data_IF_137964479373
#
_entry.id   IF_137964479373
#
_cell.length_a   1.000
_cell.length_b   1.000
_cell.length_c   1.000
_cell.angle_alpha   90.00
_cell.angle_beta   90.00
_cell.angle_gamma   90.00
#
_symmetry.space_group_name_H-M   'P 1'
#
loop_
_entity.id
_entity.type
_entity.pdbx_description
1 polymer ?
#
# COMPACT_ATOMS: atom_id res chain seq x y z
N UNK A 1 -0.41 -11.34 -14.21
CA UNK A 1 -0.61 -10.17 -15.94
C UNK A 1 0.92 -9.04 -15.67
N UNK A 2 0.82 -8.47 -14.43
CA UNK A 2 1.63 -7.28 -14.61
C UNK A 2 3.32 -7.19 -14.28
N UNK A 3 3.41 -8.67 -14.09
CA UNK A 3 5.02 -8.90 -13.80
C UNK A 3 5.61 -9.46 -15.52
N UNK A 4 4.98 -9.64 -16.32
CA UNK A 4 5.05 -10.48 -17.82
C UNK A 4 6.25 -9.01 -18.52
N UNK A 5 7.70 -9.25 -18.81
CA UNK A 5 8.53 -8.49 -19.25
C UNK A 5 7.94 -8.18 -20.54
N UNK A 6 7.61 -9.03 -21.19
CA UNK A 6 7.23 -8.40 -22.76
C UNK A 6 6.10 -7.10 -22.52
N UNK A 7 5.68 -6.53 -21.79
CA UNK A 7 4.92 -5.28 -21.42
C UNK A 7 5.57 -4.36 -22.00
N UNK A 8 7.14 -4.56 -21.51
CA UNK A 8 8.22 -3.22 -21.44
C UNK A 8 9.02 -3.60 -23.09
N UNK A 9 8.48 -4.22 -23.70
CA UNK A 9 9.45 -4.47 -24.64
C UNK A 9 10.45 -5.75 -24.74
N UNK A 10 10.42 -6.06 -23.52
CA UNK A 10 11.42 -7.45 -23.51
C UNK A 10 11.15 -8.82 -24.02
N UNK A 11 11.91 -9.29 -24.48
CA UNK A 11 11.97 -11.06 -24.48
C UNK A 11 12.69 -11.72 -23.98
N UNK A 12 12.10 -12.98 -22.87
CA UNK A 12 12.71 -13.98 -22.24
C UNK A 12 12.27 -15.00 -23.02
N UNK A 13 13.87 -15.32 -23.46
CA UNK A 13 13.83 -16.65 -24.37
C UNK A 13 13.74 -18.34 -23.47
N UNK A 14 13.53 -19.54 -23.98
CA UNK A 14 13.61 -20.46 -23.33
C UNK A 14 13.30 -20.62 -22.21
N UNK A 15 11.93 -19.82 -21.41
CA UNK A 15 11.67 -20.01 -19.91
C UNK A 15 11.13 -21.61 -19.68
N UNK A 16 11.41 -22.12 -20.71
CA UNK A 16 11.16 -23.53 -20.32
C UNK A 16 11.88 -24.63 -20.95
N UNK A 17 12.03 -25.69 -21.30
CA UNK A 17 12.77 -26.83 -21.89
C UNK A 17 11.77 -28.36 -22.09
N UNK A 18 12.45 -29.07 -23.17
CA UNK A 18 11.72 -30.73 -23.16
C UNK A 18 12.77 -31.43 -22.27
N UNK A 19 12.30 -31.71 -20.92
CA UNK A 19 12.84 -32.77 -20.51
C UNK A 19 13.30 -34.11 -21.39
N UNK A 20 12.38 -34.98 -21.67
CA UNK A 20 12.28 -35.81 -22.23
C UNK A 20 11.45 -35.54 -23.50
N UNK A 21 12.22 -35.68 -25.07
CA UNK A 21 11.73 -35.85 -26.35
C UNK A 21 10.31 -36.83 -26.19
N UNK A 22 10.86 -38.23 -25.54
CA UNK A 22 9.43 -39.28 -26.27
C UNK A 22 8.52 -38.99 -25.87
N UNK A 23 8.40 -38.48 -24.10
CA UNK A 23 7.19 -38.02 -23.52
C UNK A 23 6.71 -36.44 -24.00
N UNK A 24 7.56 -36.03 -24.52
CA UNK A 24 7.63 -34.37 -24.49
C UNK A 24 6.85 -33.52 -23.46
N UNK A 25 7.87 -34.31 -22.47
CA UNK A 25 7.41 -33.32 -20.95
C UNK A 25 8.23 -32.39 -21.30
N UNK A 26 7.57 -31.18 -20.86
CA UNK A 26 8.59 -29.73 -20.61
C UNK A 26 8.42 -29.39 -19.42
N UNK A 27 9.45 -29.18 -18.47
CA UNK A 27 9.76 -28.32 -17.00
C UNK A 27 10.08 -26.38 -17.74
N UNK A 28 9.75 -25.82 -16.56
CA UNK A 28 10.71 -24.46 -15.94
C UNK A 28 12.20 -25.07 -15.93
N UNK A 29 12.73 -23.76 -16.90
CA UNK A 29 13.83 -23.61 -17.04
C UNK A 29 14.89 -22.86 -15.35
N UNK A 30 15.13 -23.53 -14.62
CA UNK A 30 15.76 -22.78 -13.55
C UNK A 30 16.99 -22.45 -13.91
N UNK A 31 17.61 -22.62 -15.05
CA UNK A 31 19.05 -22.36 -15.01
C UNK A 31 19.67 -24.00 -15.88
N UNK A 32 18.85 -25.07 -16.11
CA UNK A 32 19.11 -26.02 -17.08
C UNK A 32 20.04 -25.69 -18.05
N UNK A 33 19.16 -24.87 -18.99
CA UNK A 33 19.91 -24.39 -20.14
C UNK A 33 20.11 -23.10 -20.24
N UNK A 34 20.67 -22.49 -21.47
CA UNK A 34 21.34 -21.00 -21.01
C UNK A 34 20.08 -20.46 -21.74
N UNK A 35 19.06 -19.05 -20.65
CA UNK A 35 18.72 -18.17 -21.42
C UNK A 35 19.01 -17.26 -21.85
N UNK A 36 18.00 -16.15 -22.70
CA UNK A 36 18.65 -15.15 -23.33
C UNK A 36 17.41 -13.76 -23.05
N UNK A 37 18.17 -13.35 -22.30
CA UNK A 37 16.84 -11.86 -22.13
C UNK A 37 17.56 -10.91 -22.67
N UNK A 38 16.61 -10.60 -23.75
CA UNK A 38 16.56 -9.48 -25.05
C UNK A 38 15.56 -8.36 -24.64
N UNK A 39 16.77 -7.49 -24.69
CA UNK A 39 16.56 -6.04 -24.37
C UNK A 39 15.51 -5.18 -25.54
N UNK A 40 14.54 -4.53 -25.54
CA UNK A 40 13.49 -4.07 -26.51
C UNK A 40 13.34 -5.23 -27.75
N UNK A 41 12.93 -5.80 -27.72
CA UNK A 41 12.55 -6.68 -28.70
C UNK A 41 11.68 -6.41 -29.50
N UNK A 42 10.78 -5.53 -29.40
CA UNK A 42 9.60 -4.93 -28.99
C UNK A 42 8.92 -3.95 -29.19
N UNK A 43 8.15 -2.91 -29.83
CA UNK A 43 7.48 -2.14 -29.10
C UNK A 43 6.95 -2.72 -27.68
N UNK A 44 7.66 -1.20 -26.91
CA UNK A 44 6.84 -1.79 -25.46
C UNK A 44 5.27 -1.10 -25.48
N UNK A 45 4.30 -2.02 -24.98
CA UNK A 45 3.39 -1.61 -24.56
C UNK A 45 2.93 -0.77 -23.50
N UNK A 46 3.55 -0.99 -22.47
CA UNK A 46 3.69 -0.12 -21.28
C UNK A 46 5.22 0.65 -21.36
N UNK A 47 5.40 1.69 -21.28
CA UNK A 47 6.74 2.42 -20.41
C UNK A 47 7.09 1.28 -19.56
N UNK A 48 8.56 1.25 -19.86
CA UNK A 48 9.53 0.75 -19.28
C UNK A 48 9.47 1.09 -17.38
N UNK A 49 9.71 2.37 -17.18
CA UNK A 49 9.72 2.80 -15.89
C UNK A 49 8.39 2.79 -15.08
N UNK A 50 7.47 2.42 -15.59
CA UNK A 50 5.97 2.46 -15.03
C UNK A 50 6.04 0.83 -14.84
N UNK A 51 6.43 -0.13 -15.55
CA UNK A 51 6.41 -1.64 -15.20
C UNK A 51 7.29 -1.96 -14.56
N UNK A 52 8.63 -0.88 -13.70
CA UNK A 52 8.95 -1.24 -12.98
C UNK A 52 9.22 -1.05 -11.68
N UNK A 53 8.20 0.24 -11.65
CA UNK A 53 7.18 0.89 -10.19
C UNK A 53 6.84 -0.11 -10.02
N UNK A 54 5.46 -0.60 -11.24
CA UNK A 54 4.75 -1.78 -10.71
C UNK A 54 5.37 -2.75 -9.80
N UNK A 55 6.41 -3.42 -10.47
CA UNK A 55 7.32 -4.11 -9.85
C UNK A 55 8.14 -4.25 -8.35
N UNK A 56 8.08 -2.98 -8.23
CA UNK A 56 8.57 -2.06 -7.02
C UNK A 56 7.63 -2.06 -5.66
N UNK A 57 6.66 -1.99 -6.36
CA UNK A 57 5.16 -1.76 -5.58
C UNK A 57 4.47 -3.50 -5.52
N UNK A 58 4.67 -4.71 -6.11
CA UNK A 58 4.73 -5.49 -5.40
C UNK A 58 5.71 -6.25 -4.83
N UNK A 59 6.94 -5.52 -4.61
CA UNK A 59 7.89 -6.18 -3.11
C UNK A 59 7.65 -5.04 -2.08
N UNK A 60 7.01 -3.26 -1.96
CA UNK A 60 6.54 -3.05 -1.29
C UNK A 60 5.60 -3.77 -0.85
N UNK A 61 4.49 -4.09 -1.42
CA UNK A 61 3.24 -4.89 -0.20
C UNK A 61 3.32 -6.48 0.20
N UNK A 62 4.51 -6.69 -0.47
CA UNK A 62 4.61 -8.23 -0.05
C UNK A 62 5.38 -8.17 1.82
N UNK A 63 6.79 -6.91 1.21
CA UNK A 63 7.00 -6.21 2.35
C UNK A 63 6.50 -5.87 3.79
N UNK A 64 5.50 -5.15 3.08
CA UNK A 64 4.36 -4.66 4.34
C UNK A 64 3.54 -5.78 5.13
N UNK A 65 2.90 -7.02 4.38
CA UNK A 65 2.46 -7.79 4.64
C UNK A 65 3.41 -8.64 5.79
N UNK A 66 4.20 -9.24 5.14
CA UNK A 66 5.27 -9.74 6.26
C UNK A 66 5.59 -8.54 7.55
N UNK A 67 5.81 -7.24 7.32
CA UNK A 67 5.97 -6.72 9.04
C UNK A 67 5.21 -6.38 9.65
N UNK A 68 3.81 -6.13 8.95
CA UNK A 68 2.55 -6.02 9.78
C UNK A 68 1.57 -6.90 9.80
N UNK A 69 2.03 -8.26 9.50
CA UNK A 69 1.52 -9.28 9.84
C UNK A 69 -0.39 -9.72 9.62
N UNK A 70 -0.35 -9.04 8.42
CA UNK A 70 -1.94 -9.01 7.91
C UNK A 70 -1.36 -9.68 6.67
N UNK A 71 -2.65 -10.90 6.30
CA UNK A 71 -2.93 -11.38 5.51
C UNK A 71 -3.26 -11.37 3.99
N UNK A 72 -3.13 -9.81 3.71
CA UNK A 72 -3.38 -9.24 2.60
C UNK A 72 -2.90 -8.06 2.69
N UNK A 73 -2.81 -7.39 1.80
CA UNK A 73 -2.48 -5.61 1.70
C UNK A 73 -3.55 -4.65 2.03
N UNK A 74 -4.70 -5.32 0.65
CA UNK A 74 -6.36 -4.55 1.13
C UNK A 74 -7.29 -5.68 0.86
N UNK A 75 -8.33 -5.83 1.60
CA UNK A 75 -8.76 -6.72 1.91
C UNK A 75 -10.80 -6.24 1.46
N UNK A 76 -11.49 -6.15 0.21
CA UNK A 76 -12.94 -5.83 -0.24
C UNK A 76 -13.12 -4.30 -0.03
N UNK A 77 -12.06 -3.57 -0.62
CA UNK A 77 -12.09 -1.89 -0.30
C UNK A 77 -13.47 -1.08 -0.12
N UNK A 78 -14.48 -1.87 -1.13
CA UNK A 78 -15.58 -1.09 -1.40
C UNK A 78 -16.11 -1.04 -0.23
N UNK A 79 -15.87 -1.99 0.43
CA UNK A 79 -16.82 -2.09 2.13
C UNK A 79 -15.48 -1.98 3.24
N UNK A 80 -14.56 -2.07 2.77
CA UNK A 80 -13.43 -1.82 4.24
C UNK A 80 -12.14 -0.95 3.44
N UNK A 81 -12.17 0.28 2.94
CA UNK A 81 -11.29 0.87 2.54
C UNK A 81 -10.22 0.67 3.37
N UNK A 82 -10.32 0.63 4.78
CA UNK A 82 -9.12 0.58 5.87
C UNK A 82 -8.36 -0.71 6.49
N UNK A 83 -8.80 -1.66 5.57
CA UNK A 83 -8.68 -3.00 5.63
C UNK A 83 -7.34 -3.49 5.38
N UNK A 84 -6.01 -3.77 6.29
CA UNK A 84 -4.94 -4.23 6.06
C UNK A 84 -3.93 -2.63 6.01
N UNK A 85 -4.74 -1.81 6.49
CA UNK A 85 -4.26 -0.08 6.47
C UNK A 85 -4.19 0.35 7.87
N UNK A 86 -4.57 0.13 8.63
CA UNK A 86 -4.55 0.42 10.29
C UNK A 86 -3.36 -0.60 10.80
N UNK A 87 -2.63 -0.05 11.66
CA UNK A 87 -1.03 -0.48 12.15
C UNK A 87 -1.23 -0.28 13.67
N UNK A 88 -0.19 -1.05 14.16
CA UNK A 88 -0.55 -0.91 15.84
C UNK A 88 0.89 -0.53 16.11
N UNK A 89 0.76 1.54 16.82
CA UNK A 89 2.23 2.21 17.06
C UNK A 89 2.84 1.10 17.92
N UNK A 90 2.31 0.10 19.34
CA UNK A 90 3.05 -0.49 19.54
C UNK A 90 3.57 -1.65 19.42
N UNK A 91 3.13 -2.77 18.71
CA UNK A 91 3.43 -4.36 18.24
C UNK A 91 3.44 -4.12 17.31
N UNK A 92 3.25 -3.04 15.70
CA UNK A 92 3.46 -3.13 14.43
C UNK A 92 2.23 -3.85 14.14
N UNK A 93 1.75 -4.28 14.70
CA UNK A 93 0.82 -5.45 13.87
C UNK A 93 -0.75 -4.69 13.52
N UNK A 94 -0.92 -5.24 12.37
CA UNK A 94 -2.42 -5.02 11.50
C UNK A 94 -3.36 -4.87 12.86
N UNK A 95 -4.28 -3.69 12.67
CA UNK A 95 -5.91 -3.62 13.33
C UNK A 95 -6.51 -4.73 12.40
N UNK A 96 -7.85 -4.82 13.27
CA UNK A 96 -8.74 -5.82 12.39
C UNK A 96 -10.31 -5.01 12.98
N UNK A 97 -11.05 -5.15 11.99
CA UNK A 97 -12.73 -4.09 11.63
C UNK A 97 -13.43 -4.94 12.40
N UNK A 98 -14.15 -4.75 13.56
CA UNK A 98 -15.15 -5.56 14.67
C UNK A 98 -16.58 -4.37 14.44
N UNK A 99 -17.72 -5.42 14.78
CA UNK A 99 -18.62 -4.36 14.72
C UNK A 99 -19.44 -4.54 16.17
N UNK A 100 -19.55 -3.30 16.55
CA UNK A 100 -19.82 -3.59 18.00
C UNK A 100 -21.33 -3.22 17.93
N UNK A 101 -21.95 -4.46 18.88
CA UNK A 101 -23.51 -4.12 18.85
C UNK A 101 -23.59 -3.17 20.74
N UNK A 102 -24.51 -2.47 20.63
CA UNK A 102 -25.41 -1.99 21.81
C UNK A 102 -26.42 -2.10 21.43
N UNK A 103 -27.68 -1.46 22.64
CA UNK A 103 -28.67 -2.03 22.73
C UNK A 103 -28.94 -1.10 21.63
N UNK A 104 -29.31 -0.02 21.28
CA UNK A 104 -29.31 1.27 20.81
C UNK A 104 -28.41 2.01 19.12
N UNK A 105 -27.23 1.24 19.32
CA UNK A 105 -25.88 1.91 18.05
C UNK A 105 -25.48 0.52 17.77
N UNK A 106 -24.93 0.68 16.55
CA UNK A 106 -24.05 -0.24 16.24
C UNK A 106 -22.58 0.75 15.41
N UNK A 107 -21.61 0.30 16.28
CA UNK A 107 -20.67 1.35 15.94
C UNK A 107 -19.45 0.30 15.10
N UNK A 108 -18.34 0.99 14.17
CA UNK A 108 -17.71 0.34 13.72
C UNK A 108 -16.32 0.19 14.24
N UNK A 109 -15.44 -0.66 15.08
CA UNK A 109 -14.49 -0.27 15.68
C UNK A 109 -13.18 -1.19 15.12
N UNK A 110 -12.17 -0.46 15.03
CA UNK A 110 -10.58 -1.22 14.61
C UNK A 110 -10.37 -1.26 16.05
N UNK A 111 -9.13 -2.55 16.38
CA UNK A 111 -8.50 -3.18 17.58
C UNK A 111 -7.63 -3.98 16.61
N UNK A 112 -6.41 -3.83 17.38
CA UNK A 112 -4.97 -4.41 17.45
C UNK A 112 -5.32 -5.91 17.24
N UNK A 113 -4.90 -6.65 16.27
CA UNK A 113 -5.20 -8.15 16.34
C UNK A 113 -4.68 -9.27 17.57
N UNK A 114 -3.62 -8.71 17.95
CA UNK A 114 -2.94 -9.04 19.31
C UNK A 114 -3.39 -8.92 20.38
N UNK A 115 -4.16 -7.84 20.40
CA UNK A 115 -4.87 -7.71 21.81
C UNK A 115 -5.75 -8.98 22.25
N UNK A 116 -6.23 -10.19 21.65
CA UNK A 116 -7.33 -10.93 22.24
C UNK A 116 -6.59 -12.27 21.62
N UNK A 117 -5.60 -12.56 20.76
CA UNK A 117 -5.01 -13.65 19.63
C UNK A 117 -5.68 -14.87 20.66
N UNK A 118 -5.29 -15.11 21.40
CA UNK A 118 -5.65 -15.65 22.07
C UNK A 118 -6.80 -15.58 23.46
N UNK A 119 -7.84 -16.17 23.52
CA UNK A 119 -8.90 -15.62 23.64
C UNK A 119 -9.21 -15.68 25.57
N UNK A 120 -9.18 -14.60 26.15
CA UNK A 120 -9.09 -14.36 27.33
C UNK A 120 -7.92 -13.95 28.05
N UNK A 121 -6.88 -13.96 27.16
CA UNK A 121 -5.20 -13.65 27.47
C UNK A 121 -5.43 -12.28 26.58
N UNK A 122 -4.95 -11.13 27.36
CA UNK A 122 -4.44 -9.78 27.03
C UNK A 122 -2.81 -9.64 26.06
N UNK A 123 -2.93 -9.74 25.27
CA UNK A 123 -1.23 -9.22 24.59
C UNK A 123 -1.53 -8.11 24.18
N UNK A 124 -1.73 -7.49 23.58
CA UNK A 124 -1.22 -6.09 23.11
C UNK A 124 -2.12 -5.25 24.09
N UNK A 125 -2.02 -4.10 24.63
CA UNK A 125 -2.48 -2.98 25.32
C UNK A 125 -2.98 -1.84 25.09
N UNK A 126 -2.91 -1.85 23.18
CA UNK A 126 -3.03 -0.62 22.11
C UNK A 126 -4.84 -0.39 22.53
N UNK A 127 -5.09 0.89 22.49
CA UNK A 127 -6.65 0.85 22.66
C UNK A 127 -7.48 0.62 21.14
N UNK A 128 -8.75 0.31 21.66
CA UNK A 128 -9.28 0.42 20.00
C UNK A 128 -9.77 1.89 19.38
N UNK A 129 -9.93 1.77 18.32
CA UNK A 129 -10.35 3.15 18.01
C UNK A 129 -11.95 2.99 17.16
N UNK A 130 -12.45 4.27 16.80
CA UNK A 130 -13.90 4.03 15.99
C UNK A 130 -13.18 4.33 14.50
N UNK A 131 -14.15 3.53 13.58
CA UNK A 131 -13.75 4.15 12.30
C UNK A 131 -13.95 5.62 12.19
N UNK A 132 -14.84 6.36 12.34
CA UNK A 132 -15.27 7.48 12.15
C UNK A 132 -14.15 8.81 12.86
N UNK A 133 -13.26 8.31 13.64
CA UNK A 133 -11.82 8.80 14.25
C UNK A 133 -10.78 8.70 13.08
N UNK A 134 -10.92 7.84 12.54
CA UNK A 134 -10.04 7.25 11.46
C UNK A 134 -10.21 7.97 9.90
N UNK A 135 -11.48 8.00 9.72
CA UNK A 135 -11.54 8.73 8.92
C UNK A 135 -12.10 10.40 8.91
N UNK A 136 -11.90 10.97 9.48
CA UNK A 136 -11.50 12.39 10.13
C UNK A 136 -10.23 12.68 10.30
N UNK A 137 -9.76 11.80 11.09
CA UNK A 137 -7.60 12.17 11.24
C UNK A 137 -7.48 12.34 9.30
N UNK A 138 -7.91 11.30 8.81
CA UNK A 138 -7.56 11.42 7.35
C UNK A 138 -7.61 12.55 6.86
N UNK A 139 -9.01 13.00 6.54
CA UNK A 139 -9.41 14.59 5.83
C UNK A 139 -8.81 15.89 6.39
N UNK A 140 -8.77 15.60 7.84
CA UNK A 140 -7.82 16.75 8.96
C UNK A 140 -5.99 16.87 7.99
N UNK A 141 -5.89 15.02 7.90
CA UNK A 141 -4.01 14.94 7.64
C UNK A 141 -3.86 15.83 5.95
N UNK A 142 -5.03 14.78 5.51
CA UNK A 142 -4.89 15.23 4.06
C UNK A 142 -4.94 17.35 3.73
N UNK A 143 -6.28 17.58 4.36
CA UNK A 143 -6.15 19.25 4.46
C UNK A 143 -5.13 19.97 4.87
N UNK A 144 -4.52 19.59 6.01
CA UNK A 144 -2.93 20.02 6.27
C UNK A 144 -1.48 19.99 5.23
N UNK A 145 -2.04 18.28 4.04
CA UNK A 145 -0.85 18.22 3.47
C UNK A 145 -1.38 19.29 2.40
N UNK A 146 -2.60 19.78 1.76
CA UNK A 146 -2.59 20.48 1.08
C UNK A 146 -2.33 22.01 1.12
N UNK A 147 -2.79 22.61 2.40
CA UNK A 147 -2.17 23.73 3.16
C UNK A 147 -0.32 23.78 3.45
N UNK A 148 0.24 22.76 3.49
CA UNK A 148 1.73 22.58 3.32
C UNK A 148 2.56 22.02 1.48
N UNK A 149 1.22 22.02 0.42
CA UNK A 149 1.81 22.03 -0.98
C UNK A 149 2.97 22.52 -1.07
N UNK A 150 3.42 23.98 -0.98
CA UNK A 150 4.49 24.41 -1.76
C UNK A 150 5.62 23.66 -1.16
N UNK A 151 5.52 23.24 0.21
CA UNK A 151 7.48 22.82 0.78
C UNK A 151 7.27 21.33 0.13
N UNK A 152 5.79 20.48 -0.20
CA UNK A 152 6.00 19.12 -0.24
C UNK A 152 6.26 19.25 -1.75
N UNK A 153 6.13 20.00 -2.66
CA UNK A 153 6.27 20.35 -3.93
C UNK A 153 8.03 20.16 -3.93
N UNK A 154 8.67 20.91 -3.50
CA UNK A 154 10.65 20.80 -3.77
C UNK A 154 10.38 19.01 -3.61
N UNK A 155 10.19 18.71 -1.96
CA UNK A 155 10.35 17.49 -1.84
C UNK A 155 10.21 16.20 -3.35
N UNK A 156 8.92 16.76 -3.83
CA UNK A 156 8.74 15.87 -4.85
C UNK A 156 8.87 16.02 -6.17
N UNK A 157 9.70 17.49 -6.43
CA UNK A 157 10.54 17.58 -7.31
C UNK A 157 12.02 16.94 -7.18
N UNK A 158 12.72 16.98 -6.30
CA UNK A 158 13.70 16.21 -5.63
C UNK A 158 13.34 14.85 -5.93
N UNK A 159 12.28 13.54 -5.45
CA UNK A 159 12.01 12.50 -5.39
C UNK A 159 12.19 12.35 -6.19
N UNK A 160 11.08 13.49 -7.57
CA UNK A 160 11.29 12.75 -9.30
C UNK A 160 12.62 12.77 -9.84
N UNK A 161 13.96 13.44 -9.26
CA UNK A 161 14.96 13.43 -10.24
C UNK A 161 15.76 12.05 -9.50
N UNK A 162 15.81 11.59 -8.67
CA UNK A 162 16.77 10.53 -7.77
C UNK A 162 16.03 9.71 -6.95
N UNK A 163 14.58 9.32 -7.06
CA UNK A 163 13.96 8.69 -6.52
C UNK A 163 13.99 7.56 -7.60
N UNK A 164 13.33 6.13 -6.89
CA UNK A 164 13.20 4.56 -7.50
C UNK A 164 12.38 5.21 -8.64
N UNK A 165 11.79 4.22 -9.60
CA UNK A 165 10.78 4.33 -10.18
C UNK A 165 9.66 4.70 -9.65
N UNK A 166 9.10 3.38 -8.78
CA UNK A 166 7.74 3.60 -7.79
C UNK A 166 7.88 5.39 -7.03
N UNK A 167 8.76 5.67 -6.52
CA UNK A 167 8.64 6.99 -5.78
C UNK A 167 8.72 7.98 -6.82
N UNK A 168 9.09 8.29 -7.87
CA UNK A 168 9.18 9.25 -8.77
C UNK A 168 7.34 9.01 -9.53
N UNK A 169 7.02 8.04 -9.74
CA UNK A 169 5.60 7.48 -10.02
C UNK A 169 4.91 8.48 -9.33
N UNK A 170 4.96 8.35 -7.50
CA UNK A 170 4.34 8.89 -6.06
C UNK A 170 4.39 10.27 -6.67
N UNK A 171 5.58 10.68 -6.37
CA UNK A 171 5.74 12.08 -7.19
C UNK A 171 5.06 13.03 -7.94
N UNK A 172 5.14 12.52 -8.68
CA UNK A 172 4.07 12.65 -10.28
C UNK A 172 2.77 12.72 -9.69
N UNK A 173 2.13 11.76 -9.11
CA UNK A 173 0.69 11.16 -8.82
C UNK A 173 0.04 12.63 -7.48
N UNK A 174 1.22 12.85 -6.59
CA UNK A 174 0.70 13.67 -5.56
C UNK A 174 1.09 15.34 -6.15
N UNK A 175 1.79 15.42 -6.81
CA UNK A 175 1.86 16.54 -7.62
C UNK A 175 0.33 17.09 -8.26
N UNK A 176 0.07 15.96 -9.24
CA UNK A 176 -1.19 16.30 -9.63
C UNK A 176 -2.59 16.33 -9.27
N UNK A 177 -2.70 15.40 -7.61
CA UNK A 177 -3.92 15.57 -7.51
C UNK A 177 -3.87 16.76 -6.38
N UNK A 178 -2.63 17.59 -5.94
CA UNK A 178 -2.75 18.68 -5.15
C UNK A 178 -3.06 19.74 -5.95
N UNK A 179 -2.76 19.80 -7.86
CA UNK A 179 -3.00 20.99 -8.42
C UNK A 179 -4.42 21.42 -8.20
N UNK A 180 -4.27 22.46 -7.92
CA UNK A 180 -5.55 23.71 -7.46
C UNK A 180 -6.66 22.78 -6.64
N UNK A 181 -6.25 21.90 -6.10
CA UNK A 181 -7.45 20.83 -4.99
C UNK A 181 -8.05 21.59 -3.73
N UNK A 182 -8.72 21.46 -3.85
CA UNK A 182 -9.87 21.91 -2.81
C UNK A 182 -9.73 20.69 -1.92
N UNK A 183 -9.79 21.71 -0.51
CA UNK A 183 -10.23 20.62 1.10
C UNK A 183 -11.32 19.82 0.95
N UNK A 184 -10.61 18.42 1.51
CA UNK A 184 -11.93 17.59 1.24
C UNK A 184 -13.02 17.65 2.29
N UNK A 185 -14.26 16.70 2.44
CA UNK A 185 -14.90 16.87 3.59
C UNK A 185 -15.63 15.54 3.88
N UNK A 186 -15.47 14.61 2.74
CA UNK A 186 -16.04 13.02 2.89
C UNK A 186 -14.85 13.05 1.85
N UNK A 187 -14.56 11.23 1.87
CA UNK A 187 -13.65 10.46 1.48
C UNK A 187 -13.95 9.38 0.59
N UNK A 188 -13.49 9.31 -0.20
CA UNK A 188 -13.68 8.21 -1.28
C UNK A 188 -12.98 6.79 -1.35
N UNK A 189 -13.47 5.90 -1.83
CA UNK A 189 -12.32 4.28 -1.78
C UNK A 189 -11.07 4.43 -3.01
N UNK A 190 -11.65 4.98 -4.30
CA UNK A 190 -10.54 5.01 -4.86
C UNK A 190 -8.99 6.41 -4.29
N UNK A 191 -9.84 7.37 -3.83
CA UNK A 191 -8.90 8.47 -3.20
C UNK A 191 -8.15 7.93 -2.19
N UNK A 192 -8.41 7.13 -1.26
CA UNK A 192 -7.75 6.63 -0.39
C UNK A 192 -7.22 5.64 -0.87
N UNK A 193 -7.15 4.51 -1.57
CA UNK A 193 -6.45 3.67 -2.22
C UNK A 193 -5.32 4.26 -2.60
N UNK A 194 -5.31 5.37 -3.40
CA UNK A 194 -4.16 6.17 -3.88
C UNK A 194 -3.52 6.68 -3.58
N UNK A 195 -4.16 7.34 -2.09
CA UNK A 195 -3.18 8.06 -1.48
C UNK A 195 -2.63 8.03 -0.46
N UNK A 196 -3.48 6.96 0.82
CA UNK A 196 -2.70 6.56 1.90
C UNK A 196 -2.53 5.31 1.63
N UNK A 197 -1.11 5.35 2.60
CA UNK A 197 -0.19 3.84 2.83
C UNK A 197 -0.84 3.45 3.85
N UNK A 198 -0.74 3.86 4.99
CA UNK A 198 -1.21 3.12 6.17
C UNK A 198 -1.23 4.13 7.42
N UNK A 199 -2.04 4.03 8.72
CA UNK A 199 -2.12 4.62 9.72
C UNK A 199 -1.69 3.82 10.78
N UNK A 200 -1.04 4.42 11.85
CA UNK A 200 -0.52 4.10 13.00
C UNK A 200 -1.22 4.53 13.73
N UNK A 201 -1.64 3.99 14.82
CA UNK A 201 -2.35 3.79 15.96
C UNK A 201 -1.55 3.92 17.00
N UNK A 202 -1.14 4.76 18.46
CA UNK A 202 -0.64 4.43 19.48
C UNK A 202 -1.35 4.38 20.89
N UNK A 203 -0.82 3.86 21.72
CA UNK A 203 -2.10 3.90 23.02
C UNK A 203 -2.33 4.90 24.04
N UNK A 204 -1.32 6.04 23.22
CA UNK A 204 -1.67 7.35 23.92
C UNK A 204 -3.01 8.05 23.35
N UNK A 205 -3.29 7.17 22.11
CA UNK A 205 -3.94 8.12 21.19
C UNK A 205 -3.93 8.85 20.11
N UNK A 206 -2.43 9.18 20.26
CA UNK A 206 -1.91 10.04 19.13
C UNK A 206 -2.13 9.03 17.46
N UNK A 207 -1.98 9.25 16.71
CA UNK A 207 -2.09 8.83 14.98
C UNK A 207 -1.23 9.49 14.30
N UNK A 208 -0.83 8.51 13.42
CA UNK A 208 0.17 9.26 12.23
C UNK A 208 -0.19 8.29 10.92
N UNK A 209 -0.28 9.14 10.14
CA UNK A 209 -0.86 8.94 8.82
C UNK A 209 0.17 8.97 7.83
N UNK A 210 0.46 8.05 7.71
CA UNK A 210 1.05 7.79 6.14
C UNK A 210 0.61 7.67 5.03
N UNK A 211 1.21 8.64 3.58
CA UNK A 211 0.93 8.83 2.63
C UNK A 211 2.15 8.00 1.62
N UNK A 212 1.63 7.60 0.34
CA UNK A 212 2.36 6.85 -0.38
C UNK A 212 3.52 7.93 -1.37
N UNK A 213 3.08 9.07 -1.17
CA UNK A 213 4.29 10.06 -1.13
C UNK A 213 5.35 10.32 0.33
N UNK A 214 5.67 9.02 0.92
CA UNK A 214 5.93 9.53 2.10
C UNK A 214 5.61 10.24 3.20
N UNK A 215 4.62 10.75 3.11
CA UNK A 215 4.70 12.36 3.66
C UNK A 215 4.05 11.95 5.12
N UNK A 216 4.61 12.14 6.78
CA UNK A 216 3.92 11.27 7.45
C UNK A 216 3.19 12.75 8.27
N UNK A 217 1.34 12.54 8.64
CA UNK A 217 1.07 13.47 9.24
C UNK A 217 0.34 13.33 10.82
N UNK A 218 0.84 13.56 11.98
CA UNK A 218 0.42 13.47 12.96
C UNK A 218 -0.76 14.12 13.63
N UNK A 219 -1.91 13.45 13.81
CA UNK A 219 -3.07 13.93 14.64
C UNK A 219 -3.03 13.35 16.30
N UNK A 220 -3.92 14.71 16.96
CA UNK A 220 -4.42 13.76 18.11
C UNK A 220 -5.53 13.10 18.01
N UNK A 221 -5.57 12.10 18.27
CA UNK A 221 -7.33 11.49 18.38
C UNK A 221 -7.95 11.57 19.68
N UNK A 222 -8.16 13.35 20.23
CA UNK A 222 -9.16 13.59 21.38
C UNK A 222 -10.70 13.26 20.85
#
# INVERSE_FOLDING_TARGET
MLQNEKYKGDAILQKSYTVDFLTKKRAKNEGHIQQYHIEENHEAIIDPLIWEAVQLEYDRRSNYIEEHGTNSYSHNPERNFFAGKVVCGTCNQAFTKKGWKSKNSYRKVWQCQERYKVKGVQGCTNRHIDEVILIDAFILSWNALLDNREELKKKWETTLEFGNPLEQYRAVQFADMTEDAKHIKEIDTDFILRTLDHIKVYETGKIIIHFMDGTEMECNGE
#
